data_IF_986432625531
#
_entry.id   IF_986432625531
#
_cell.length_a   1.000
_cell.length_b   1.000
_cell.length_c   1.000
_cell.angle_alpha   90.00
_cell.angle_beta   90.00
_cell.angle_gamma   90.00
#
_symmetry.space_group_name_H-M   'P 1'
#
loop_
_entity.id
_entity.type
_entity.pdbx_description
1 polymer ?
#
# COMPACT_ATOMS: atom_id res chain seq x y z
N UNK A 1 -0.60 -20.55 -8.24
CA UNK A 1 -0.32 -20.98 -6.20
C UNK A 1 0.32 -20.05 -6.41
N UNK A 2 -0.05 -18.76 -5.74
CA UNK A 2 1.07 -17.81 -4.97
C UNK A 2 1.56 -18.40 -3.65
N UNK A 3 3.19 -18.02 -4.17
CA UNK A 3 4.06 -18.59 -3.11
C UNK A 3 4.03 -18.03 -1.81
N UNK A 4 3.51 -17.25 -1.57
CA UNK A 4 3.68 -16.49 -0.21
C UNK A 4 2.92 -16.69 0.83
N UNK A 5 1.58 -16.62 0.33
CA UNK A 5 0.44 -17.21 0.90
C UNK A 5 0.39 -18.75 1.64
N UNK A 6 1.34 -19.39 1.09
CA UNK A 6 1.77 -20.68 1.80
C UNK A 6 2.93 -20.78 2.75
N UNK A 7 3.14 -19.79 2.73
CA UNK A 7 4.21 -19.34 4.14
C UNK A 7 3.42 -18.65 5.78
N UNK A 8 2.47 -18.23 5.22
CA UNK A 8 1.83 -17.75 6.34
C UNK A 8 2.12 -16.32 6.60
N UNK A 9 2.43 -15.33 5.27
CA UNK A 9 3.06 -14.55 5.62
C UNK A 9 1.71 -13.52 4.78
N UNK A 10 0.91 -13.35 5.65
CA UNK A 10 -0.59 -12.56 5.55
C UNK A 10 -0.13 -10.75 5.69
N UNK A 11 0.90 -10.41 5.21
CA UNK A 11 1.30 -8.77 4.91
C UNK A 11 1.77 -8.71 4.02
N UNK A 12 1.12 -8.15 2.72
CA UNK A 12 2.15 -7.93 1.39
C UNK A 12 2.35 -6.75 1.39
N UNK A 13 3.56 -5.80 1.28
CA UNK A 13 3.71 -4.66 0.99
C UNK A 13 4.21 -4.23 -0.65
N UNK A 14 3.75 -4.01 -1.19
CA UNK A 14 4.34 -3.33 -2.41
C UNK A 14 5.06 -1.52 -2.93
N UNK A 15 6.41 -1.71 -2.72
CA UNK A 15 6.92 -0.79 -3.13
C UNK A 15 7.26 -0.57 -5.07
N UNK A 16 6.52 0.75 -5.08
CA UNK A 16 6.72 1.03 -6.60
C UNK A 16 7.03 2.42 -6.57
N UNK A 17 7.74 2.68 -7.76
CA UNK A 17 8.23 3.84 -8.36
C UNK A 17 7.01 4.52 -9.40
N UNK A 18 6.66 3.53 -9.50
CA UNK A 18 5.01 4.09 -10.97
C UNK A 18 4.11 4.89 -10.24
N UNK A 19 3.78 5.49 -10.83
CA UNK A 19 2.43 6.76 -10.20
C UNK A 19 0.79 6.01 -10.03
N UNK A 20 0.10 6.99 -9.47
CA UNK A 20 -1.12 6.59 -8.97
C UNK A 20 -2.18 5.59 -9.34
N UNK A 21 -1.82 6.05 -10.96
CA UNK A 21 -2.99 5.45 -12.28
C UNK A 21 -2.46 3.97 -12.25
N UNK A 22 -0.92 3.39 -12.37
CA UNK A 22 0.01 2.17 -12.69
C UNK A 22 -0.69 2.04 -11.28
N UNK A 23 -0.06 2.07 -10.24
CA UNK A 23 -0.84 1.59 -8.65
C UNK A 23 -2.06 0.83 -8.72
N UNK A 24 -2.77 1.46 -8.93
CA UNK A 24 -4.46 1.10 -8.96
C UNK A 24 -4.96 0.33 -9.83
N UNK A 25 -4.22 0.41 -10.84
CA UNK A 25 -4.15 -1.14 -12.01
C UNK A 25 -3.73 -2.18 -11.18
N UNK A 26 -2.77 -2.04 -10.80
CA UNK A 26 -1.98 -3.19 -9.85
C UNK A 26 -2.35 -3.89 -8.37
N UNK A 27 -3.62 -3.18 -7.73
CA UNK A 27 -4.32 -3.37 -6.62
C UNK A 27 -5.65 -4.04 -7.66
N UNK A 28 -5.98 -4.08 -8.58
CA UNK A 28 -7.36 -4.78 -8.88
C UNK A 28 -6.89 -6.06 -9.61
N UNK A 29 -5.46 -5.98 -10.52
CA UNK A 29 -4.90 -7.34 -10.88
C UNK A 29 -4.13 -8.48 -9.88
N UNK A 30 -3.85 -7.92 -8.94
CA UNK A 30 -3.19 -8.44 -8.06
C UNK A 30 -3.55 -8.63 -6.05
N UNK A 31 -4.61 -10.03 -6.04
CA UNK A 31 -5.06 -10.17 -4.77
C UNK A 31 -4.34 -10.23 -3.90
N UNK A 32 -4.66 -9.78 -2.68
CA UNK A 32 -3.72 -9.90 -1.37
C UNK A 32 -2.52 -9.02 -0.69
N UNK A 33 -2.80 -7.53 -1.72
CA UNK A 33 -1.52 -7.08 -1.20
C UNK A 33 -2.58 -5.98 -0.03
N UNK A 34 -1.99 -5.60 0.93
CA UNK A 34 -2.53 -4.83 1.96
C UNK A 34 -2.06 -3.14 2.25
N UNK A 35 -0.66 -3.28 1.24
CA UNK A 35 0.19 -2.03 1.56
C UNK A 35 0.78 -1.75 0.38
N UNK A 36 0.49 -0.33 -0.29
CA UNK A 36 1.31 -0.06 -1.50
C UNK A 36 1.53 1.27 -0.99
N UNK A 37 3.48 1.20 -1.52
CA UNK A 37 3.47 2.79 -1.41
C UNK A 37 4.55 2.68 -2.50
N UNK A 38 4.33 3.80 -3.46
CA UNK A 38 3.52 4.72 -4.70
C UNK A 38 4.47 5.73 -4.60
N UNK A 39 5.05 6.56 -6.26
CA UNK A 39 4.99 7.86 -6.28
C UNK A 39 4.21 8.77 -6.71
N UNK A 40 3.97 9.67 -5.80
CA UNK A 40 2.37 10.74 -6.75
C UNK A 40 3.24 12.32 -6.95
N UNK A 41 2.50 12.93 -6.84
CA UNK A 41 2.53 14.33 -6.88
C UNK A 41 2.19 14.59 -5.54
N UNK A 42 1.84 14.39 -5.12
CA UNK A 42 1.43 14.64 -3.80
C UNK A 42 1.64 13.52 -2.49
N UNK A 43 1.97 14.01 -1.32
CA UNK A 43 1.57 12.72 -0.20
C UNK A 43 0.28 12.72 0.25
N UNK A 44 -0.21 11.78 -0.26
CA UNK A 44 -1.49 11.24 0.45
C UNK A 44 -1.47 9.75 0.57
N UNK A 45 -2.39 9.35 1.54
CA UNK A 45 -2.99 8.45 2.09
C UNK A 45 -4.37 7.65 1.81
N UNK A 46 -4.78 6.62 1.13
CA UNK A 46 -6.34 6.37 0.70
C UNK A 46 -6.41 4.51 1.05
N UNK A 47 -7.45 4.15 1.64
CA UNK A 47 -7.65 2.81 1.58
C UNK A 47 -9.00 2.62 0.45
N UNK A 48 -8.59 1.65 -0.32
CA UNK A 48 -9.01 1.17 -1.73
C UNK A 48 -9.35 -0.32 -1.21
N UNK A 49 -10.43 -1.04 -1.04
CA UNK A 49 -10.81 -2.44 -0.95
C UNK A 49 -9.92 -2.84 0.20
N UNK A 50 -9.69 -2.62 1.63
CA UNK A 50 -8.73 -2.90 2.82
C UNK A 50 -7.10 -2.85 2.51
N UNK A 51 -7.19 -2.29 1.16
CA UNK A 51 -5.50 -1.80 0.64
C UNK A 51 -5.01 -0.42 1.30
N UNK A 52 -4.06 -0.46 1.87
CA UNK A 52 -3.48 0.87 2.13
C UNK A 52 -2.86 1.71 0.80
N UNK A 53 -3.34 2.67 0.29
CA UNK A 53 -2.44 3.16 -0.95
C UNK A 53 -1.63 4.25 -0.54
N UNK A 54 -0.09 4.43 0.28
CA UNK A 54 0.29 5.86 0.16
C UNK A 54 1.23 6.61 -0.82
N UNK A 55 0.86 7.38 -1.33
CA UNK A 55 1.91 8.25 -2.21
C UNK A 55 2.66 9.51 -1.69
N UNK A 56 4.15 8.84 -2.35
CA UNK A 56 4.98 10.58 -1.98
C UNK A 56 5.70 11.07 -2.90
N UNK A 57 5.76 12.04 -2.80
CA UNK A 57 6.43 12.93 -3.88
C UNK A 57 7.83 13.23 -3.73
N UNK A 58 8.80 13.44 -4.65
CA UNK A 58 10.23 13.21 -4.61
C UNK A 58 10.38 14.63 -3.99
N UNK A 59 9.74 15.87 -3.97
CA UNK A 59 9.88 17.22 -3.44
C UNK A 59 10.13 17.32 -1.63
N UNK A 60 9.64 16.19 -1.55
CA UNK A 60 9.85 16.66 0.26
C UNK A 60 11.26 15.51 0.78
N UNK A 61 12.21 16.59 1.16
CA UNK A 61 13.18 15.74 1.63
C UNK A 61 13.45 15.21 3.01
N UNK A 62 12.19 15.22 3.77
CA UNK A 62 11.65 15.27 4.92
C UNK A 62 11.10 13.59 4.77
N UNK A 63 11.69 12.65 5.83
CA UNK A 63 11.37 10.96 5.96
C UNK A 63 10.07 11.29 6.43
N UNK A 64 9.09 10.29 5.73
CA UNK A 64 7.65 10.29 6.41
C UNK A 64 7.05 8.85 6.83
N UNK A 65 6.49 9.31 7.60
CA UNK A 65 5.95 7.94 8.57
C UNK A 65 4.87 7.80 8.11
N UNK A 66 4.76 6.60 8.16
CA UNK A 66 3.27 5.79 7.13
C UNK A 66 2.94 4.97 8.53
N UNK A 67 1.62 5.50 9.29
CA UNK A 67 0.90 4.71 9.98
C UNK A 67 -0.51 3.30 9.65
N UNK A 68 -0.15 2.25 9.73
CA UNK A 68 -1.02 1.25 9.14
C UNK A 68 -1.69 0.62 10.38
N UNK A 69 -2.65 0.53 10.41
CA UNK A 69 -3.03 -0.18 11.47
C UNK A 69 -4.29 -1.29 10.86
N UNK A 70 -3.92 -2.89 11.23
CA UNK A 70 -4.13 -3.85 10.69
C UNK A 70 -5.44 -4.22 11.91
N UNK A 71 -6.61 -4.76 11.49
CA UNK A 71 -7.58 -5.36 12.21
C UNK A 71 -6.92 -6.99 12.20
N UNK A 72 -7.72 -8.35 13.36
CA UNK A 72 -6.92 -9.14 13.94
C UNK A 72 -7.59 -10.33 12.69
N UNK A 73 -7.90 -9.83 11.87
CA UNK A 73 -8.43 -10.77 10.34
C UNK A 73 -7.27 -10.42 9.51
N UNK A 74 -6.58 -9.50 9.79
CA UNK A 74 -5.75 -9.02 8.48
C UNK A 74 -5.88 -7.62 7.94
N UNK A 75 -7.08 -7.16 7.69
CA UNK A 75 -7.34 -6.20 6.96
C UNK A 75 -6.70 -4.67 7.58
N UNK A 76 -6.66 -3.42 6.29
CA UNK A 76 -6.44 -2.73 6.85
C UNK A 76 -7.34 -1.87 7.38
N UNK A 77 -7.52 -0.86 8.49
CA UNK A 77 -8.42 -0.18 8.89
C UNK A 77 -8.16 1.25 8.95
N UNK A 78 -6.89 1.95 8.92
CA UNK A 78 -6.27 3.01 8.80
C UNK A 78 -4.97 3.03 8.08
N UNK A 79 -4.72 4.07 7.75
CA UNK A 79 -3.85 4.43 6.38
C UNK A 79 -3.43 6.09 6.67
N UNK A 80 -2.47 6.63 7.23
CA UNK A 80 -2.19 8.23 7.60
C UNK A 80 -0.15 8.10 7.64
N UNK A 81 -0.21 9.62 7.26
CA UNK A 81 0.83 9.94 7.50
C UNK A 81 1.09 10.70 9.30
#
# INVERSE_FOLDING_TARGET
MDRLQTNGINKIILISQFSETVTRQLTSTIRGLDVIVAHGEKNNTNIDKSTCIATFTSESLLFQTLDVTFSADGKVTQCMF
#
